data_IF_275921446861
#
_entry.id   IF_275921446861
#
_cell.length_a   1.000
_cell.length_b   1.000
_cell.length_c   1.000
_cell.angle_alpha   90.00
_cell.angle_beta   90.00
_cell.angle_gamma   90.00
#
_symmetry.space_group_name_H-M   'P 1'
#
loop_
_entity.id
_entity.type
_entity.pdbx_description
1 polymer ?
#
# COMPACT_ATOMS: atom_id res chain seq x y z
N UNK A 1 8.00 6.83 7.56
CA UNK A 1 6.56 6.18 8.34
C UNK A 1 6.82 4.76 7.96
N UNK A 2 5.77 3.98 8.91
CA UNK A 2 5.84 2.40 8.81
C UNK A 2 4.20 2.06 8.79
N UNK A 3 3.91 1.22 7.57
CA UNK A 3 3.01 0.05 7.80
C UNK A 3 3.24 -1.03 8.11
N UNK A 4 2.18 -1.47 8.87
CA UNK A 4 1.82 -3.02 8.81
C UNK A 4 0.81 -3.66 8.09
N UNK A 5 0.74 -4.43 7.54
CA UNK A 5 -0.49 -4.69 6.07
C UNK A 5 -0.35 -6.47 6.54
N UNK A 6 -1.79 -6.46 6.58
CA UNK A 6 -2.23 -7.92 6.78
C UNK A 6 -2.68 -8.71 5.37
N UNK A 7 -1.93 -9.07 5.11
CA UNK A 7 -3.11 -10.04 3.38
C UNK A 7 -3.31 -11.09 3.64
N UNK A 8 -4.75 -11.18 3.59
CA UNK A 8 -5.33 -12.70 3.60
C UNK A 8 -5.16 -13.43 2.27
N UNK A 9 -4.44 -14.34 2.25
CA UNK A 9 -4.33 -15.01 0.61
C UNK A 9 -5.48 -16.21 0.73
N UNK A 10 -6.18 -16.03 -0.34
CA UNK A 10 -6.96 -17.01 -0.67
C UNK A 10 -6.21 -18.12 -0.93
N UNK A 11 -6.94 -19.97 -0.55
CA UNK A 11 -6.04 -21.07 -0.50
C UNK A 11 -5.55 -21.14 -2.06
N UNK A 12 -6.42 -20.92 -2.92
CA UNK A 12 -6.52 -21.31 -4.42
C UNK A 12 -4.87 -20.31 -5.07
N UNK A 13 -4.79 -19.26 -4.65
CA UNK A 13 -4.16 -17.62 -4.74
C UNK A 13 -2.53 -18.28 -4.27
N UNK A 14 -2.37 -18.89 -3.48
CA UNK A 14 -0.91 -19.63 -2.99
C UNK A 14 0.07 -20.17 -4.41
N UNK A 15 1.41 -20.23 -4.02
CA UNK A 15 2.51 -20.35 -4.96
C UNK A 15 1.88 -20.13 -6.30
N UNK A 16 1.49 -18.94 -5.90
CA UNK A 16 1.74 -17.86 -7.38
C UNK A 16 2.22 -16.48 -7.20
N UNK A 17 2.79 -15.83 -7.85
CA UNK A 17 3.17 -14.23 -7.72
C UNK A 17 1.84 -13.47 -7.51
N UNK A 18 2.06 -12.54 -6.89
CA UNK A 18 1.33 -11.47 -6.90
C UNK A 18 1.86 -9.95 -7.09
N UNK A 19 1.25 -9.15 -7.56
CA UNK A 19 1.96 -7.82 -7.13
C UNK A 19 1.20 -6.49 -6.48
N UNK A 20 1.55 -6.36 -5.28
CA UNK A 20 1.10 -4.86 -4.96
C UNK A 20 1.61 -3.39 -4.91
N UNK A 21 0.84 -2.80 -4.88
CA UNK A 21 0.84 -1.28 -5.03
C UNK A 21 0.57 -0.33 -4.06
N UNK A 22 1.27 0.21 -3.45
CA UNK A 22 0.69 1.23 -2.56
C UNK A 22 0.76 2.78 -3.28
N UNK A 23 -0.19 3.34 -3.44
CA UNK A 23 -0.74 4.70 -4.24
C UNK A 23 -0.62 5.68 -2.55
N UNK A 24 0.15 6.96 -2.89
CA UNK A 24 -0.32 8.44 -2.11
C UNK A 24 -1.55 9.25 -3.03
N UNK A 25 -2.27 9.30 -2.01
CA UNK A 25 -3.72 10.15 -2.47
C UNK A 25 -3.81 10.93 -1.75
N UNK A 26 -4.51 12.20 -1.84
CA UNK A 26 -4.80 13.77 -1.53
C UNK A 26 -5.94 13.44 -0.84
N UNK A 27 -6.70 14.50 -0.05
CA UNK A 27 -7.59 14.87 0.08
C UNK A 27 -9.23 15.13 -0.43
N UNK A 28 -8.79 15.03 -1.92
CA UNK A 28 -9.46 15.57 -2.90
C UNK A 28 -9.60 14.17 -3.62
N UNK A 29 -8.77 13.09 -3.57
CA UNK A 29 -8.98 11.91 -3.84
C UNK A 29 -8.11 11.86 -5.43
N UNK A 30 -6.97 12.58 -5.26
CA UNK A 30 -6.15 12.28 -6.50
C UNK A 30 -4.84 11.66 -6.24
N UNK A 31 -4.55 11.25 -6.97
CA UNK A 31 -2.64 10.42 -6.58
C UNK A 31 -1.74 11.87 -6.68
N UNK A 32 -1.19 12.41 -5.62
CA UNK A 32 -0.07 13.00 -5.10
C UNK A 32 0.79 13.13 -6.06
N UNK A 33 1.58 13.58 -6.55
CA UNK A 33 2.40 13.94 -7.83
C UNK A 33 3.38 14.59 -7.43
N UNK A 34 4.69 13.89 -7.84
CA UNK A 34 6.13 14.52 -7.53
C UNK A 34 6.76 14.58 -9.30
N UNK A 35 7.67 15.75 -9.22
CA UNK A 35 8.33 16.04 -10.46
C UNK A 35 9.78 14.93 -10.33
N UNK A 36 9.74 14.33 -11.24
CA UNK A 36 10.81 13.19 -11.17
C UNK A 36 11.41 13.75 -12.49
N UNK A 37 13.30 12.62 -12.95
CA UNK A 37 13.60 13.43 -13.85
C UNK A 37 13.28 12.97 -15.50
N UNK A 38 11.89 12.10 -15.33
CA UNK A 38 11.42 11.82 -16.42
C UNK A 38 10.01 12.69 -16.52
N UNK A 39 9.45 14.07 -15.63
CA UNK A 39 8.39 14.38 -15.78
C UNK A 39 7.84 14.29 -14.64
N UNK A 40 6.40 14.79 -14.19
CA UNK A 40 5.68 14.58 -13.15
C UNK A 40 4.86 13.24 -13.52
N UNK A 41 4.93 12.55 -12.20
CA UNK A 41 4.33 11.18 -11.83
C UNK A 41 3.71 10.85 -10.38
N UNK A 42 2.68 10.15 -10.75
CA UNK A 42 2.41 9.81 -9.01
C UNK A 42 3.18 9.20 -8.40
N UNK A 43 3.16 9.41 -6.72
CA UNK A 43 3.93 8.37 -5.77
C UNK A 43 3.24 7.15 -5.64
N UNK A 44 3.84 6.41 -5.52
CA UNK A 44 3.83 5.23 -5.31
C UNK A 44 4.55 4.35 -4.80
N UNK A 45 4.81 2.79 -4.32
CA UNK A 45 5.52 1.66 -4.13
C UNK A 45 4.99 0.58 -4.52
N UNK A 46 5.93 -0.24 -5.01
CA UNK A 46 5.33 -2.05 -5.74
C UNK A 46 6.70 -2.45 -5.03
N UNK A 47 5.83 -3.60 -5.07
CA UNK A 47 6.58 -4.69 -4.46
C UNK A 47 5.72 -6.45 -5.18
N UNK A 48 6.44 -7.33 -5.11
CA UNK A 48 6.14 -8.71 -5.69
C UNK A 48 5.92 -9.10 -3.99
N UNK A 49 5.05 -9.87 -3.98
CA UNK A 49 5.08 -11.05 -3.04
C UNK A 49 4.08 -12.37 -3.48
N UNK A 50 4.67 -13.67 -2.87
CA UNK A 50 4.62 -14.87 -3.27
C UNK A 50 4.50 -15.79 -1.40
N UNK A 51 3.44 -16.35 -1.11
CA UNK A 51 3.28 -17.37 -0.12
C UNK A 51 3.01 -18.53 -0.29
N UNK A 52 4.16 -19.75 0.28
CA UNK A 52 3.74 -21.09 -0.36
C UNK A 52 2.50 -21.73 0.23
N UNK A 53 1.75 -22.92 -0.13
CA UNK A 53 1.15 -23.52 0.32
C UNK A 53 1.68 -24.89 1.51
N UNK A 54 1.12 -25.08 2.72
CA UNK A 54 1.51 -26.08 3.43
C UNK A 54 0.97 -27.11 2.98
N UNK A 55 1.50 -28.58 2.98
CA UNK A 55 1.61 -29.53 2.27
C UNK A 55 0.35 -30.06 3.50
N UNK A 56 -0.44 -30.54 2.49
CA UNK A 56 -2.08 -31.20 3.93
C UNK A 56 -2.79 -30.27 4.23
N UNK A 57 -2.75 -28.58 4.27
CA UNK A 57 -3.15 -27.51 4.22
C UNK A 57 -5.09 -27.73 3.40
N UNK A 58 -5.86 -28.08 4.26
CA UNK A 58 -7.48 -27.95 3.80
C UNK A 58 -7.95 -26.98 2.31
N UNK A 59 -8.22 -26.97 1.57
CA UNK A 59 -8.54 -26.55 0.46
C UNK A 59 -10.10 -25.48 1.15
N UNK A 60 -9.90 -23.98 0.57
CA UNK A 60 -10.96 -22.85 1.14
C UNK A 60 -9.87 -22.06 2.32
N UNK A 61 -8.56 -22.61 2.77
CA UNK A 61 -8.41 -22.31 3.87
C UNK A 61 -6.98 -21.44 3.88
N UNK A 62 -7.98 -20.17 4.11
CA UNK A 62 -6.74 -18.57 3.84
C UNK A 62 -5.39 -18.79 4.76
N UNK A 63 -4.87 -17.57 3.85
CA UNK A 63 -3.27 -17.93 4.85
C UNK A 63 -2.69 -16.36 5.04
N UNK A 64 -2.33 -16.24 6.16
CA UNK A 64 -2.25 -14.90 6.74
C UNK A 64 -0.59 -14.74 6.43
N UNK A 65 -0.55 -13.62 5.41
CA UNK A 65 0.91 -12.89 4.90
C UNK A 65 0.75 -11.58 5.74
N UNK A 66 1.65 -11.74 6.71
CA UNK A 66 2.03 -9.97 7.56
C UNK A 66 3.25 -9.31 7.00
N UNK A 67 3.11 -8.05 6.80
CA UNK A 67 3.82 -7.50 5.82
C UNK A 67 4.33 -6.17 6.89
N UNK A 68 5.56 -5.72 6.94
CA UNK A 68 6.62 -4.26 7.42
C UNK A 68 6.89 -3.42 6.20
N UNK A 69 6.23 -2.08 5.91
CA UNK A 69 6.72 -1.73 4.62
C UNK A 69 6.93 -0.31 5.41
N UNK A 70 8.28 0.24 5.28
CA UNK A 70 9.10 1.26 5.73
C UNK A 70 9.00 2.17 4.62
N UNK A 71 7.82 3.45 4.50
CA UNK A 71 7.48 4.09 3.92
C UNK A 71 8.45 5.07 3.79
N UNK A 72 9.51 5.82 2.79
CA UNK A 72 10.73 6.70 2.69
C UNK A 72 10.07 8.12 3.03
N UNK A 73 10.60 9.45 3.24
CA UNK A 73 10.54 10.71 3.40
C UNK A 73 9.01 10.80 1.88
N UNK A 74 8.53 11.75 2.57
CA UNK A 74 7.53 11.79 1.27
C UNK A 74 7.36 13.36 1.31
N UNK A 75 7.59 14.42 0.05
CA UNK A 75 7.16 15.01 -0.22
C UNK A 75 5.86 15.66 0.32
N UNK A 76 5.00 15.58 1.27
CA UNK A 76 3.80 16.00 1.82
C UNK A 76 3.97 17.64 2.36
N UNK A 77 3.06 18.30 1.85
CA UNK A 77 2.89 19.55 2.64
C UNK A 77 2.28 19.28 4.22
N UNK A 78 2.28 20.62 5.17
CA UNK A 78 1.86 20.73 6.29
C UNK A 78 0.98 21.02 6.87
N UNK A 79 0.26 20.17 7.58
CA UNK A 79 -1.22 20.26 8.23
C UNK A 79 -2.22 19.43 7.20
N UNK A 80 -1.61 18.71 5.79
CA UNK A 80 -2.51 17.89 4.85
C UNK A 80 -2.98 16.73 5.36
N UNK A 81 -4.33 16.11 4.87
CA UNK A 81 -4.45 14.99 4.74
C UNK A 81 -4.08 14.08 3.74
N UNK A 82 -4.00 12.92 3.70
CA UNK A 82 -3.61 11.94 2.95
C UNK A 82 -4.43 10.29 3.19
N UNK A 83 -4.14 9.55 2.11
CA UNK A 83 -4.86 8.09 2.02
C UNK A 83 -3.39 7.17 1.24
N UNK A 84 -3.08 6.06 2.07
CA UNK A 84 -2.10 5.39 1.22
C UNK A 84 -2.82 4.13 1.15
N UNK A 85 -3.15 4.00 -0.32
CA UNK A 85 -4.12 2.94 -1.00
C UNK A 85 -3.55 2.00 -1.58
N UNK A 86 -4.03 0.63 -1.08
CA UNK A 86 -3.80 -0.67 -1.47
C UNK A 86 -4.52 -1.36 -2.59
N UNK A 87 -3.70 -1.70 -3.98
CA UNK A 87 -4.09 -2.58 -4.68
C UNK A 87 -2.73 -3.97 -4.83
N UNK A 88 -3.83 -4.97 -5.03
CA UNK A 88 -3.11 -6.25 -5.30
C UNK A 88 -3.64 -7.17 -6.77
N UNK A 89 -2.57 -7.10 -7.68
CA UNK A 89 -3.66 -7.26 -8.70
C UNK A 89 -4.09 -6.41 -9.88
N UNK A 90 -4.05 -4.80 -9.20
CA UNK A 90 -5.20 -4.38 -10.00
C UNK A 90 -5.72 -3.81 -9.31
N UNK A 91 -6.64 -4.58 -8.43
CA UNK A 91 -7.69 -4.39 -7.77
C UNK A 91 -7.36 -3.81 -6.22
N UNK A 92 -8.42 -3.36 -5.45
CA UNK A 92 -8.72 -2.15 -4.34
C UNK A 92 -10.03 -2.73 -3.85
N UNK A 93 -9.80 -2.44 -2.41
CA UNK A 93 -11.04 -2.90 -1.64
C UNK A 93 -11.56 -1.29 -1.16
N UNK A 94 -12.72 -0.91 -0.47
CA UNK A 94 -13.03 -0.11 0.16
C UNK A 94 -12.52 0.15 1.55
N UNK A 95 -11.63 -0.62 2.28
CA UNK A 95 -11.00 -0.51 3.40
C UNK A 95 -9.48 -0.75 3.32
N UNK A 96 -9.26 -1.06 1.71
CA UNK A 96 -7.44 -1.14 1.32
C UNK A 96 -6.66 -0.37 1.26
N UNK A 97 -6.97 0.73 2.50
CA UNK A 97 -6.51 1.84 2.77
C UNK A 97 -6.31 2.39 4.16
N UNK A 98 -5.36 3.80 4.47
CA UNK A 98 -4.74 4.14 5.53
C UNK A 98 -4.69 5.53 5.28
N UNK A 99 -5.66 6.41 6.07
CA UNK A 99 -5.64 7.94 6.24
C UNK A 99 -4.82 8.33 7.43
N UNK A 100 -4.13 9.54 7.11
CA UNK A 100 -3.16 10.31 7.93
C UNK A 100 -3.27 11.45 7.91
N UNK A 101 -2.27 12.26 8.67
CA UNK A 101 -2.50 13.62 8.18
C UNK A 101 -0.64 13.83 9.00
N UNK A 102 -0.55 14.89 8.29
CA UNK A 102 0.78 15.85 8.36
C UNK A 102 0.46 16.98 9.79
N UNK A 103 1.59 17.30 10.32
CA UNK A 103 1.27 18.17 11.90
C UNK A 103 1.58 19.43 10.98
N UNK A 104 1.03 20.73 11.60
CA UNK A 104 0.85 21.70 11.10
C UNK A 104 2.35 22.16 10.99
N UNK A 105 2.91 23.32 10.30
CA UNK A 105 3.96 24.21 10.13
C UNK A 105 3.74 24.86 11.42
N UNK A 106 5.11 24.79 12.65
CA UNK A 106 4.74 25.75 13.96
C UNK A 106 4.87 27.05 13.15
N UNK A 107 4.02 27.91 14.22
CA UNK A 107 4.15 29.17 14.05
C UNK A 107 5.34 30.03 14.18
N UNK A 108 5.81 30.90 13.72
CA UNK A 108 7.25 31.10 13.87
C UNK A 108 7.08 32.43 15.78
#
# INVERSE_FOLDING_TARGET
MALAIKIEVPWDQTNQHHQCRLELIDSDGQAVMTETPEGEQPIFFEAGFEIGRPAGLKPGTPLDLPLAVTVPPLPLDAGGRYELRLSIDGRTEPDWRVAFSTRPRPAD
#
